data_IF_046198791164
#
_entry.id   IF_046198791164
#
_cell.length_a   1.000
_cell.length_b   1.000
_cell.length_c   1.000
_cell.angle_alpha   90.00
_cell.angle_beta   90.00
_cell.angle_gamma   90.00
#
_symmetry.space_group_name_H-M   'P 1'
#
loop_
_entity.id
_entity.type
_entity.pdbx_description
1 polymer ?
#
# COMPACT_ATOMS: atom_id res chain seq x y z
N UNK A 1 0.65 -18.42 9.72
CA UNK A 1 -0.46 -17.76 9.12
C UNK A 1 0.00 -16.72 8.19
N UNK A 2 -0.33 -16.89 6.78
CA UNK A 2 1.08 -15.91 6.07
C UNK A 2 -0.07 -14.81 5.42
N UNK A 3 0.30 -14.06 6.19
CA UNK A 3 -0.17 -12.44 5.77
C UNK A 3 -0.87 -12.10 4.19
N UNK A 4 0.12 -12.40 3.44
CA UNK A 4 -0.13 -12.03 2.08
C UNK A 4 1.55 -11.08 2.04
N UNK A 5 2.05 -10.16 3.21
CA UNK A 5 2.75 -9.30 2.97
C UNK A 5 4.47 -10.27 2.81
N UNK A 6 4.85 -9.25 1.50
CA UNK A 6 6.33 -9.64 1.19
C UNK A 6 7.59 -8.60 1.74
N UNK A 7 8.50 -9.17 2.63
CA UNK A 7 8.81 -8.00 3.49
C UNK A 7 10.56 -8.42 3.01
N UNK A 8 11.36 -7.53 2.33
CA UNK A 8 13.16 -7.22 2.41
C UNK A 8 13.65 -6.98 3.69
N UNK A 9 14.53 -7.88 4.63
CA UNK A 9 14.91 -7.59 5.60
C UNK A 9 16.56 -7.90 4.96
N UNK A 10 17.56 -7.54 6.22
CA UNK A 10 18.97 -7.88 6.12
C UNK A 10 18.72 -9.23 6.83
N UNK A 11 19.62 -10.27 6.66
CA UNK A 11 19.83 -11.28 7.56
C UNK A 11 19.74 -11.38 9.22
N UNK A 12 20.54 -10.23 9.25
CA UNK A 12 19.91 -9.75 11.23
C UNK A 12 18.76 -9.42 11.15
N UNK A 13 17.62 -8.83 10.38
CA UNK A 13 16.86 -8.24 10.91
C UNK A 13 15.56 -9.19 10.45
N UNK A 14 16.01 -10.36 9.54
CA UNK A 14 14.77 -11.18 9.68
C UNK A 14 13.77 -11.23 11.05
N UNK A 15 12.69 -11.70 10.54
CA UNK A 15 11.37 -11.15 11.46
C UNK A 15 10.90 -9.66 12.71
N UNK A 16 11.67 -9.38 12.15
CA UNK A 16 12.13 -7.38 12.79
C UNK A 16 10.87 -6.98 11.60
N UNK A 17 9.85 -6.77 11.50
CA UNK A 17 9.14 -5.79 10.82
C UNK A 17 9.55 -3.96 10.72
N UNK A 18 9.83 -3.75 12.22
CA UNK A 18 10.46 -2.33 12.38
C UNK A 18 11.87 -2.17 11.79
N UNK A 19 12.96 -3.06 10.91
CA UNK A 19 13.82 -2.87 10.27
C UNK A 19 13.95 -3.73 9.06
N UNK A 20 12.91 -3.70 8.58
CA UNK A 20 12.70 -4.08 6.65
C UNK A 20 12.73 -3.06 6.28
N UNK A 21 13.57 -3.40 5.41
CA UNK A 21 14.05 -2.33 4.07
C UNK A 21 13.20 -1.95 3.23
N UNK A 22 11.78 -3.08 2.95
CA UNK A 22 10.63 -2.62 1.93
C UNK A 22 9.39 -4.12 2.43
N UNK A 23 9.09 -4.08 1.88
CA UNK A 23 7.49 -4.38 2.42
C UNK A 23 6.36 -4.18 1.56
N UNK A 24 5.70 -5.41 1.13
CA UNK A 24 4.50 -4.80 -0.28
C UNK A 24 3.34 -4.03 0.17
N UNK A 25 3.28 -4.16 1.67
CA UNK A 25 2.04 -3.22 2.46
C UNK A 25 2.37 -1.95 2.07
N UNK A 26 3.23 -1.67 1.78
CA UNK A 26 3.23 0.05 1.60
C UNK A 26 3.27 0.25 0.16
N UNK A 27 2.84 -0.46 -0.89
CA UNK A 27 3.24 -0.43 -1.56
C UNK A 27 1.70 -1.40 -2.49
N UNK A 28 0.44 -0.61 -2.13
CA UNK A 28 -0.70 -0.68 -2.63
C UNK A 28 -0.99 -0.85 -3.99
N UNK A 29 -1.78 -2.57 -4.57
CA UNK A 29 -2.30 -1.77 -5.87
C UNK A 29 -3.57 -2.60 -5.64
N UNK A 30 -4.73 -3.06 -6.47
CA UNK A 30 -6.00 -3.11 -6.24
C UNK A 30 -6.70 -3.36 -5.49
N UNK A 31 -6.29 -4.10 -4.50
CA UNK A 31 -6.11 -4.57 -3.30
C UNK A 31 -6.00 -4.17 -1.93
N UNK A 32 -6.91 -4.39 -0.93
CA UNK A 32 -6.59 -4.14 0.79
C UNK A 32 -6.99 -5.63 1.50
N UNK A 33 -5.71 -5.99 1.41
CA UNK A 33 -5.14 -7.38 2.56
C UNK A 33 -5.60 -6.42 4.34
N UNK A 34 -6.18 -7.91 5.05
CA UNK A 34 -6.14 -7.43 6.50
C UNK A 34 -4.46 -7.15 6.57
N UNK A 35 -4.21 -6.63 8.28
CA UNK A 35 -2.86 -6.07 8.34
C UNK A 35 -2.67 -4.78 7.75
N UNK A 36 -3.09 -4.65 6.52
CA UNK A 36 -2.88 -3.21 5.53
C UNK A 36 -3.24 -2.33 6.19
N UNK A 37 -2.08 -1.43 6.15
CA UNK A 37 -2.20 0.11 6.72
C UNK A 37 -2.60 1.03 6.03
N UNK A 38 -3.63 2.17 5.78
CA UNK A 38 -3.95 3.08 4.53
C UNK A 38 -3.23 4.45 5.45
N UNK A 39 -2.44 4.42 5.25
CA UNK A 39 -1.32 5.81 5.46
C UNK A 39 -1.65 7.29 4.81
N UNK A 40 -2.07 8.18 4.76
CA UNK A 40 -1.88 9.28 4.20
C UNK A 40 -0.43 9.87 4.94
N UNK A 41 0.32 10.05 3.73
CA UNK A 41 1.32 10.92 4.21
C UNK A 41 1.18 12.35 4.33
N UNK A 42 0.98 13.91 4.99
CA UNK A 42 0.20 14.52 4.67
C UNK A 42 1.12 15.65 3.99
N UNK A 43 2.90 15.52 4.45
CA UNK A 43 3.73 16.33 3.98
C UNK A 43 4.19 15.68 2.50
N UNK A 44 4.68 14.17 2.05
CA UNK A 44 4.68 13.68 1.02
C UNK A 44 3.49 13.67 0.28
N UNK A 45 3.30 14.44 -1.23
CA UNK A 45 2.74 13.80 -2.43
C UNK A 45 2.65 12.85 -2.77
N UNK A 46 2.73 11.70 -2.31
CA UNK A 46 2.92 10.44 -2.24
C UNK A 46 1.34 9.38 -1.33
N UNK A 47 -0.09 10.38 -1.95
CA UNK A 47 -1.46 9.81 -1.92
C UNK A 47 -0.91 7.97 -2.37
N UNK A 48 -0.85 7.21 -1.37
CA UNK A 48 -1.14 5.72 -1.50
C UNK A 48 -2.31 4.99 -1.26
N UNK A 49 -2.58 5.30 -2.87
CA UNK A 49 -3.83 5.18 -2.96
C UNK A 49 -4.15 3.19 -3.46
N UNK A 50 -5.30 2.71 -3.30
CA UNK A 50 -5.40 1.71 -4.03
C UNK A 50 -6.08 1.96 -5.55
N UNK A 51 -5.08 1.72 -6.74
CA UNK A 51 -5.33 1.85 -7.93
C UNK A 51 -6.04 0.78 -8.83
N UNK A 52 -6.86 0.49 -9.24
CA UNK A 52 -7.64 -0.42 -9.93
C UNK A 52 -6.62 -0.64 -11.15
N UNK A 53 -6.97 -2.40 -11.21
CA UNK A 53 -6.55 -2.52 -13.04
C UNK A 53 -7.12 -1.75 -13.74
N UNK A 54 -6.66 -1.90 -15.34
CA UNK A 54 -7.02 -1.44 -15.99
C UNK A 54 -8.04 -1.94 -17.08
N UNK A 55 -7.84 -3.71 -16.39
CA UNK A 55 -9.32 -4.77 -17.37
C UNK A 55 -8.14 -6.10 -16.76
N UNK A 56 -10.03 -6.79 -16.68
CA UNK A 56 -9.26 -8.29 -15.98
C UNK A 56 -7.63 -8.91 -16.10
N UNK A 57 -7.42 -8.33 -17.38
CA UNK A 57 -6.35 -9.08 -17.77
C UNK A 57 -5.07 -8.41 -18.25
N UNK A 58 -4.95 -6.98 -17.62
CA UNK A 58 -4.19 -5.91 -17.50
C UNK A 58 -4.12 -5.31 -16.01
N UNK A 59 -3.09 -5.92 -15.15
CA UNK A 59 -2.58 -5.21 -13.94
C UNK A 59 -2.15 -3.78 -14.13
N UNK A 60 -2.01 -3.40 -15.24
CA UNK A 60 -1.33 -1.36 -15.16
C UNK A 60 -2.49 -0.88 -14.94
N UNK A 61 -2.29 0.33 -14.48
CA UNK A 61 -2.89 1.55 -14.08
C UNK A 61 -4.21 1.77 -14.37
N UNK A 62 -5.54 1.55 -13.57
CA UNK A 62 -6.77 1.98 -13.92
C UNK A 62 -6.79 3.23 -14.32
N UNK A 63 -8.32 3.53 -14.72
CA UNK A 63 -8.58 4.71 -14.06
C UNK A 63 -9.70 5.51 -12.45
N UNK A 64 -10.08 4.03 -11.70
CA UNK A 64 -9.95 4.41 -10.54
C UNK A 64 -9.18 4.27 -9.64
N UNK A 65 -9.44 5.07 -8.01
CA UNK A 65 -8.56 5.38 -7.24
C UNK A 65 -9.70 5.14 -5.95
N UNK A 66 -8.80 4.39 -4.91
CA UNK A 66 -9.63 4.45 -3.48
C UNK A 66 -8.37 5.05 -2.61
N UNK A 67 -8.46 6.06 -2.12
CA UNK A 67 -7.82 6.76 -0.89
C UNK A 67 -8.61 7.34 -0.16
N UNK A 68 -7.75 7.87 1.35
CA UNK A 68 -8.44 9.15 2.07
C UNK A 68 -7.85 10.36 1.89
N UNK A 69 -9.24 11.53 1.16
CA UNK A 69 -8.97 12.87 1.48
C UNK A 69 -8.13 13.23 2.58
N UNK A 70 -6.75 13.73 2.73
CA UNK A 70 -6.68 14.25 4.27
C UNK A 70 -7.06 15.64 4.53
N UNK A 71 -7.74 16.22 3.60
CA UNK A 71 -8.46 17.93 3.67
C UNK A 71 -9.88 17.60 4.17
N UNK A 72 -10.75 16.30 3.95
CA UNK A 72 -11.89 15.90 4.66
C UNK A 72 -12.90 16.52 3.50
N UNK A 73 -14.54 16.55 3.80
CA UNK A 73 -15.13 16.87 3.47
C UNK A 73 -15.56 18.75 3.29
N UNK A 74 -14.97 19.61 2.02
CA UNK A 74 -15.22 20.63 1.94
C UNK A 74 -16.66 20.97 2.76
N UNK A 75 -17.12 21.61 3.63
CA UNK A 75 -18.23 21.89 4.18
C UNK A 75 -18.85 23.44 3.80
#
# INVERSE_FOLDING_TARGET
MDTGNLILSSSESIGDQGKAIWQSFDDPTDTFLPDMKVYIDVQSDEDRVFTSWKSKNDPSIGKYSMGIDPRGPHR
#
